data_IF_225129480591
#
_entry.id   IF_225129480591
#
_cell.length_a   1.000
_cell.length_b   1.000
_cell.length_c   1.000
_cell.angle_alpha   90.00
_cell.angle_beta   90.00
_cell.angle_gamma   90.00
#
_symmetry.space_group_name_H-M   'P 1'
#
loop_
_entity.id
_entity.type
_entity.pdbx_description
1 polymer ?
#
# COMPACT_ATOMS: atom_id res chain seq x y z
N UNK A 1 -13.69 -7.60 8.49
CA UNK A 1 -12.48 -7.67 8.21
C UNK A 1 -11.33 -8.12 8.84
N UNK A 2 -10.53 -9.08 8.15
CA UNK A 2 -9.24 -9.31 8.81
C UNK A 2 -8.20 -9.50 7.71
N UNK A 3 -7.45 -9.10 7.78
CA UNK A 3 -5.88 -9.38 7.11
C UNK A 3 -5.54 -11.36 7.18
N UNK A 4 -5.59 -11.68 6.52
CA UNK A 4 -5.63 -13.27 6.56
C UNK A 4 -4.03 -13.62 6.10
N UNK A 5 -3.45 -13.29 5.34
CA UNK A 5 -2.11 -13.08 4.92
C UNK A 5 -1.25 -12.29 4.77
N UNK A 6 -0.18 -11.67 5.15
CA UNK A 6 0.89 -11.14 4.42
C UNK A 6 1.71 -11.77 3.96
N UNK A 7 2.81 -11.93 2.58
CA UNK A 7 3.79 -12.28 1.97
C UNK A 7 5.10 -11.08 1.36
N UNK A 8 5.93 -11.33 1.95
CA UNK A 8 7.00 -10.43 1.03
C UNK A 8 7.62 -11.29 0.21
N UNK A 9 8.03 -11.08 -1.47
CA UNK A 9 8.78 -11.80 -2.60
C UNK A 9 9.35 -10.66 -2.52
N UNK A 10 10.59 -11.30 -3.07
CA UNK A 10 11.94 -10.35 -3.34
C UNK A 10 12.41 -10.18 -1.98
N UNK A 11 13.36 -9.56 -2.21
CA UNK A 11 14.25 -9.06 -0.62
C UNK A 11 15.57 -7.49 -1.21
N UNK A 12 15.56 -6.79 -0.18
CA UNK A 12 16.22 -5.66 -0.01
C UNK A 12 17.89 -6.41 -1.17
N UNK A 13 18.77 -7.08 -1.45
CA UNK A 13 20.09 -7.15 -1.96
C UNK A 13 19.66 -7.41 -3.27
N UNK A 14 18.07 -8.29 -3.71
CA UNK A 14 17.87 -7.77 -5.27
C UNK A 14 17.58 -6.69 -5.63
N UNK A 15 16.87 -5.66 -5.15
CA UNK A 15 16.64 -3.84 -4.80
C UNK A 15 18.14 -3.26 -5.12
N UNK A 16 19.06 -3.76 -4.30
CA UNK A 16 20.57 -2.91 -4.39
C UNK A 16 21.32 -3.32 -5.46
N UNK A 17 21.34 -4.77 -5.94
CA UNK A 17 21.75 -4.97 -7.06
C UNK A 17 21.13 -4.62 -8.71
N UNK A 18 19.81 -4.55 -8.67
CA UNK A 18 19.13 -3.56 -9.56
C UNK A 18 19.40 -2.55 -9.31
N UNK A 19 19.65 -1.72 -8.62
CA UNK A 19 20.31 -0.21 -8.41
C UNK A 19 21.85 0.21 -8.64
N UNK A 20 22.58 -0.75 -8.36
CA UNK A 20 24.02 -1.16 -8.89
C UNK A 20 23.85 -1.46 -10.29
N UNK A 21 23.01 -2.20 -11.07
CA UNK A 21 22.72 -2.38 -12.78
C UNK A 21 22.50 -1.02 -13.14
N UNK A 22 21.84 -0.13 -13.04
CA UNK A 22 21.12 0.96 -13.18
C UNK A 22 22.81 1.95 -13.42
N UNK A 23 23.48 1.61 -12.62
CA UNK A 23 24.87 2.63 -12.81
C UNK A 23 26.07 1.87 -13.49
N UNK A 24 25.70 0.34 -13.87
CA UNK A 24 27.00 -0.36 -14.42
C UNK A 24 27.58 -0.82 -13.25
N UNK A 25 27.39 -0.91 -12.32
CA UNK A 25 28.26 -2.04 -11.26
C UNK A 25 27.80 -3.17 -10.99
N UNK A 26 28.90 -4.20 -10.88
CA UNK A 26 29.03 -5.67 -10.32
C UNK A 26 27.68 -5.60 -9.10
N UNK A 27 26.95 -7.04 -8.48
CA UNK A 27 26.74 -7.18 -8.12
C UNK A 27 27.28 -6.86 -6.15
N UNK A 28 26.21 -7.13 -5.67
CA UNK A 28 27.21 -6.40 -4.31
C UNK A 28 26.52 -7.90 -3.00
N UNK A 29 27.24 -8.08 -1.98
CA UNK A 29 27.14 -9.16 -1.06
C UNK A 29 26.58 -8.73 0.06
N UNK A 30 26.47 -7.57 0.30
CA UNK A 30 26.18 -6.62 1.44
C UNK A 30 24.59 -6.74 1.63
N UNK A 31 24.12 -7.02 3.30
CA UNK A 31 22.80 -6.28 2.74
C UNK A 31 22.42 -4.53 3.17
N UNK A 32 21.46 -4.23 2.83
CA UNK A 32 21.74 -2.78 2.79
C UNK A 32 21.04 -2.04 4.11
N UNK A 33 21.35 -1.35 4.57
CA UNK A 33 21.20 -1.10 5.86
C UNK A 33 19.82 -0.10 5.67
N UNK A 34 19.07 -0.17 6.80
CA UNK A 34 17.78 0.93 6.95
C UNK A 34 17.23 2.12 6.51
N UNK A 35 18.76 2.59 6.72
CA UNK A 35 18.98 4.33 6.19
C UNK A 35 19.04 4.35 4.50
N UNK A 36 19.55 2.93 3.90
CA UNK A 36 19.81 3.05 2.83
C UNK A 36 18.28 2.88 1.95
N UNK A 37 17.87 1.71 3.25
CA UNK A 37 16.25 1.63 2.59
C UNK A 37 15.55 2.57 2.57
N UNK A 38 15.24 3.37 3.62
CA UNK A 38 14.60 4.34 3.59
C UNK A 38 14.81 5.95 2.35
N UNK A 39 15.82 6.11 1.87
CA UNK A 39 16.01 6.93 0.96
C UNK A 39 15.92 6.52 -0.18
N UNK A 40 15.85 5.17 -0.98
CA UNK A 40 15.58 4.65 -2.35
C UNK A 40 14.00 4.46 -2.21
N UNK A 41 13.34 4.40 -1.09
CA UNK A 41 12.04 4.31 -0.62
C UNK A 41 11.66 5.86 -1.10
N UNK A 42 11.98 6.88 -0.33
CA UNK A 42 11.63 8.19 -0.59
C UNK A 42 12.18 8.55 -2.04
N UNK A 43 13.33 8.44 -2.38
CA UNK A 43 13.10 8.75 -3.83
C UNK A 43 12.85 7.88 -4.95
N UNK A 44 11.75 7.17 -4.49
CA UNK A 44 11.24 6.49 -5.53
C UNK A 44 11.55 5.63 -6.20
N UNK A 45 13.11 4.79 -6.44
CA UNK A 45 13.83 4.75 -7.24
C UNK A 45 13.18 3.09 -7.72
N UNK A 46 13.02 2.88 -9.37
CA UNK A 46 12.65 1.70 -9.81
C UNK A 46 13.29 0.57 -9.02
N UNK A 47 14.73 0.29 -8.96
CA UNK A 47 14.43 -1.10 -7.98
C UNK A 47 13.69 -1.26 -6.58
N UNK A 48 13.07 -0.43 -6.29
CA UNK A 48 11.86 -0.97 -5.01
C UNK A 48 10.97 -1.73 -5.94
N UNK A 49 10.28 -1.51 -7.20
CA UNK A 49 9.69 -2.15 -7.91
C UNK A 49 9.83 -3.87 -7.38
N UNK A 50 10.99 -4.65 -7.28
CA UNK A 50 11.60 -5.73 -7.04
C UNK A 50 10.74 -6.41 -5.82
N UNK A 51 10.50 -5.73 -5.04
CA UNK A 51 9.98 -5.97 -3.76
C UNK A 51 7.93 -6.01 -3.84
N UNK A 52 7.96 -7.01 -3.86
CA UNK A 52 6.47 -7.49 -4.44
C UNK A 52 5.67 -8.44 -3.21
N UNK A 53 4.67 -7.80 -2.66
CA UNK A 53 3.82 -7.93 -1.73
C UNK A 53 2.52 -8.81 -2.14
N UNK A 54 2.25 -9.71 -1.03
CA UNK A 54 1.24 -10.47 -1.94
C UNK A 54 0.34 -10.94 -0.07
N UNK A 55 -1.07 -9.84 -0.48
CA UNK A 55 -2.02 -10.15 0.87
C UNK A 55 -3.45 -10.34 0.47
N UNK A 56 -4.35 -10.89 1.25
CA UNK A 56 -5.72 -11.09 1.23
C UNK A 56 -6.59 -10.51 2.54
N UNK A 57 -7.38 -9.62 1.96
CA UNK A 57 -8.35 -9.67 3.11
C UNK A 57 -10.08 -11.00 2.81
N UNK A 58 -9.95 -11.33 4.15
CA UNK A 58 -10.94 -11.88 4.52
C UNK A 58 -12.42 -10.83 4.93
N UNK A 59 -13.90 -10.97 4.40
CA UNK A 59 -14.60 -10.36 4.46
C UNK A 59 -14.63 -8.65 4.75
N UNK A 60 -14.06 -8.13 3.05
CA UNK A 60 -14.20 -7.18 2.68
C UNK A 60 -15.42 -6.45 2.15
N UNK A 61 -16.27 -5.33 2.33
CA UNK A 61 -16.86 -5.09 1.98
C UNK A 61 -17.03 -4.89 0.56
N UNK A 62 -18.08 -5.37 -0.04
CA UNK A 62 -17.99 -5.34 -1.65
C UNK A 62 -17.41 -3.90 -2.12
N UNK A 63 -17.92 -2.83 -2.10
CA UNK A 63 -18.20 -1.74 -2.22
C UNK A 63 -16.89 -0.93 -1.97
N UNK A 64 -16.28 -1.17 -0.71
CA UNK A 64 -15.15 -1.16 -0.37
C UNK A 64 -14.14 -1.90 -1.35
N UNK A 65 -13.74 -3.05 -1.64
CA UNK A 65 -13.23 -3.49 -2.88
C UNK A 65 -13.08 -3.22 -4.15
N UNK A 66 -14.44 -2.53 -4.95
CA UNK A 66 -14.13 -1.66 -5.91
C UNK A 66 -13.15 -0.28 -5.63
N UNK A 67 -13.60 0.50 -4.64
CA UNK A 67 -12.19 1.47 -4.31
C UNK A 67 -10.64 0.46 -4.52
N UNK A 68 -10.24 -0.23 -4.18
CA UNK A 68 -9.03 -1.05 -4.67
C UNK A 68 -8.95 -1.35 -5.81
N UNK A 69 -10.29 -1.76 -6.86
CA UNK A 69 -9.58 -2.67 -7.91
C UNK A 69 -9.26 -1.42 -8.79
N UNK A 70 -9.93 0.09 -8.68
CA UNK A 70 -9.27 1.54 -9.07
C UNK A 70 -7.84 1.69 -9.42
N UNK A 71 -6.87 0.78 -8.22
CA UNK A 71 -5.58 1.20 -8.71
C UNK A 71 -5.10 0.23 -9.54
N UNK A 72 -4.61 0.32 -10.62
CA UNK A 72 -4.06 -0.81 -11.78
C UNK A 72 -2.76 -1.12 -12.19
N UNK A 73 -2.09 0.28 -11.50
CA UNK A 73 -0.33 0.19 -12.09
C UNK A 73 0.60 -0.59 -11.06
N UNK A 74 1.26 -2.05 -11.65
CA UNK A 74 1.93 -2.28 -10.74
C UNK A 74 1.27 -3.04 -8.87
N UNK A 75 0.25 -3.90 -9.62
CA UNK A 75 -1.31 -4.38 -8.60
C UNK A 75 -1.62 -4.97 -9.46
N UNK A 76 -2.15 -6.61 -8.98
CA UNK A 76 -3.24 -7.46 -9.22
C UNK A 76 -4.14 -7.87 -8.09
N UNK A 77 -5.27 -8.13 -8.98
CA UNK A 77 -6.30 -8.10 -7.88
C UNK A 77 -7.15 -9.24 -8.66
N UNK A 78 -7.46 -10.33 -7.02
CA UNK A 78 -8.29 -11.52 -6.98
C UNK A 78 -9.67 -11.67 -6.26
N UNK A 79 -10.50 -11.39 -6.98
CA UNK A 79 -11.92 -11.13 -5.93
C UNK A 79 -12.95 -12.15 -6.54
N UNK A 80 -13.15 -12.72 -5.14
CA UNK A 80 -13.91 -13.58 -4.82
C UNK A 80 -15.56 -13.37 -5.86
N UNK A 81 -15.98 -14.14 -6.62
CA UNK A 81 -17.09 -14.16 -7.27
C UNK A 81 -18.55 -14.13 -6.01
N UNK A 82 -19.47 -13.11 -7.02
CA UNK A 82 -20.61 -12.84 -6.60
C UNK A 82 -21.96 -13.73 -7.34
N UNK A 83 -21.31 -14.32 -8.37
CA UNK A 83 -22.10 -14.83 -10.10
C UNK A 83 -22.95 -16.41 -8.91
N UNK A 84 -24.25 -16.47 -8.89
CA UNK A 84 -25.28 -16.84 -8.84
C UNK A 84 -25.02 -18.40 -8.83
N UNK A 85 -24.55 -18.64 -9.91
CA UNK A 85 -24.06 -20.11 -10.85
C UNK A 85 -22.68 -20.44 -9.84
N UNK A 86 -22.20 -19.59 -8.96
CA UNK A 86 -20.94 -20.41 -8.33
C UNK A 86 -21.17 -20.62 -7.04
N UNK A 87 -22.14 -19.27 -6.72
CA UNK A 87 -22.16 -19.27 -4.71
C UNK A 87 -23.23 -19.69 -4.57
N UNK A 88 -24.33 -20.36 -5.85
CA UNK A 88 -25.35 -20.72 -4.93
C UNK A 88 -26.13 -19.91 -4.58
N UNK A 89 -25.97 -18.58 -4.53
CA UNK A 89 -27.17 -17.32 -3.27
C UNK A 89 -27.33 -16.42 -4.87
N UNK A 90 -28.65 -16.28 -5.07
CA UNK A 90 -28.73 -14.99 -5.90
C UNK A 90 -28.15 -13.39 -5.12
N UNK A 91 -27.50 -13.23 -6.79
CA UNK A 91 -26.21 -12.22 -6.43
C UNK A 91 -27.08 -11.15 -6.53
N UNK A 92 -28.79 -10.77 -7.13
CA UNK A 92 -28.97 -9.57 -6.93
C UNK A 92 -30.27 -8.95 -6.18
N UNK A 93 -30.43 -10.16 -4.81
CA UNK A 93 -30.78 -10.02 -3.21
C UNK A 93 -29.56 -9.67 -2.58
N UNK A 94 -27.67 -9.80 -3.11
CA UNK A 94 -27.22 -9.49 -2.38
C UNK A 94 -26.83 -8.03 -1.92
N UNK A 95 -26.45 -7.41 -0.61
CA UNK A 95 -26.34 -6.24 -0.43
C UNK A 95 -25.09 -6.07 -0.78
N UNK A 96 -24.97 -3.90 -0.98
CA UNK A 96 -23.90 -3.64 -1.67
C UNK A 96 -22.39 -3.92 -0.45
N UNK A 97 -22.67 -4.37 0.53
CA UNK A 97 -21.74 -4.48 1.44
C UNK A 97 -21.57 -6.07 1.72
N UNK A 98 -22.50 -6.63 1.18
CA UNK A 98 -21.76 -7.83 1.19
C UNK A 98 -20.51 -8.74 1.10
N UNK A 99 -19.85 -9.96 1.99
CA UNK A 99 -18.52 -9.71 2.12
C UNK A 99 -18.15 -10.48 0.88
N UNK A 100 -16.47 -9.49 0.49
CA UNK A 100 -15.66 -10.72 -0.17
C UNK A 100 -14.48 -11.13 -0.02
N UNK A 101 -13.50 -12.02 -0.58
CA UNK A 101 -12.68 -12.20 -0.47
C UNK A 101 -11.48 -11.31 -1.00
N UNK A 102 -10.71 -10.49 -0.79
CA UNK A 102 -10.12 -10.07 -2.01
C UNK A 102 -8.58 -10.13 -1.93
N UNK A 103 -7.36 -10.63 -2.63
CA UNK A 103 -6.30 -11.16 -3.05
C UNK A 103 -5.65 -10.04 -3.73
N UNK A 104 -4.41 -9.15 -3.35
CA UNK A 104 -3.56 -8.53 -3.69
C UNK A 104 -2.68 -8.82 -4.42
N UNK A 105 -1.60 -8.33 -5.04
CA UNK A 105 -0.25 -8.93 -5.50
C UNK A 105 0.38 -7.25 -5.72
N UNK A 106 1.16 -7.05 -5.57
CA UNK A 106 1.16 -5.65 -6.19
C UNK A 106 3.09 -4.81 -5.33
N UNK A 107 3.26 -4.43 -5.85
CA UNK A 107 4.92 -4.03 -5.26
C UNK A 107 5.01 -2.71 -4.84
N UNK A 108 6.29 -2.47 -3.92
CA UNK A 108 6.43 -1.46 -3.20
C UNK A 108 5.75 -0.21 -3.24
N UNK A 109 6.49 0.65 -4.57
CA UNK A 109 6.13 1.39 -5.17
C UNK A 109 4.39 1.79 -5.29
N UNK A 110 3.59 0.98 -5.73
CA UNK A 110 2.39 0.73 -5.74
C UNK A 110 1.84 0.77 -4.24
N UNK A 111 2.21 0.36 -3.60
CA UNK A 111 1.96 0.71 -2.13
C UNK A 111 1.97 1.74 -1.13
N UNK A 112 3.26 2.47 -1.28
CA UNK A 112 3.16 3.90 -1.40
C UNK A 112 2.25 4.41 -1.87
N UNK A 113 1.81 4.60 -3.02
CA UNK A 113 1.03 5.34 -4.02
C UNK A 113 -0.21 5.16 -3.70
N UNK A 114 -0.98 3.80 -3.08
CA UNK A 114 -2.00 3.30 -2.80
C UNK A 114 -2.52 3.78 -1.61
N UNK A 115 -1.45 4.06 -0.58
CA UNK A 115 -1.14 4.95 0.98
C UNK A 115 -1.73 6.48 0.97
N UNK A 116 -0.99 7.26 -0.10
CA UNK A 116 -1.39 8.52 -0.37
C UNK A 116 -3.01 8.95 -0.40
N UNK A 117 -3.66 7.94 -1.23
CA UNK A 117 -4.95 8.15 -1.68
C UNK A 117 -6.13 7.25 -0.98
N UNK A 118 -5.50 6.16 0.10
CA UNK A 118 -6.42 5.31 1.19
C UNK A 118 -6.27 5.65 2.31
N UNK A 119 -4.96 6.47 2.87
CA UNK A 119 -4.76 6.96 4.07
C UNK A 119 -5.26 8.52 4.25
N UNK A 120 -5.89 9.16 3.30
CA UNK A 120 -6.48 10.55 3.39
C UNK A 120 -7.90 10.19 3.85
N UNK A 121 -7.83 11.45 4.94
CA UNK A 121 -9.32 11.71 5.34
C UNK A 121 -10.59 11.52 4.65
N UNK A 122 -10.23 12.01 3.12
CA UNK A 122 -11.27 11.85 2.11
C UNK A 122 -11.73 10.86 1.60
N UNK A 123 -10.50 9.39 2.01
CA UNK A 123 -10.91 8.70 1.75
C UNK A 123 -12.41 8.03 2.79
N UNK A 124 -13.20 6.25 2.15
CA UNK A 124 -14.36 6.45 3.64
C UNK A 124 -13.38 5.62 4.79
N UNK A 125 -13.93 5.56 5.57
CA UNK A 125 -13.79 5.45 6.94
C UNK A 125 -13.43 3.57 6.91
N UNK A 126 -13.73 2.43 6.08
CA UNK A 126 -13.62 1.53 5.80
C UNK A 126 -12.93 1.62 4.92
N UNK A 127 -12.84 2.10 3.89
CA UNK A 127 -11.46 1.54 2.87
C UNK A 127 -10.56 2.29 3.69
N UNK A 128 -10.49 3.27 4.19
CA UNK A 128 -8.86 3.83 5.03
C UNK A 128 -8.53 2.89 5.90
N UNK A 129 -9.18 2.30 7.13
CA UNK A 129 -9.12 1.37 8.27
C UNK A 129 -8.96 -0.33 7.38
N UNK A 130 -8.95 -0.44 6.17
CA UNK A 130 -8.72 -1.41 5.74
C UNK A 130 -7.63 -1.39 4.63
N UNK A 131 -7.15 -0.09 4.35
CA UNK A 131 -5.54 -0.05 4.10
C UNK A 131 -4.37 0.12 5.18
N UNK A 132 -4.76 1.00 6.08
CA UNK A 132 -4.24 0.94 7.45
C UNK A 132 -3.92 -0.79 8.07
N UNK A 133 -5.00 -1.87 8.07
CA UNK A 133 -4.60 -2.92 8.34
C UNK A 133 -3.55 -3.51 7.50
N UNK A 134 -3.50 -2.96 6.38
CA UNK A 134 -2.35 -3.51 4.99
C UNK A 134 -0.81 -3.19 5.77
N UNK A 135 -1.19 -1.39 5.83
CA UNK A 135 0.26 -1.21 6.41
C UNK A 135 0.70 -1.57 7.60
N UNK A 136 -0.26 -2.32 8.49
CA UNK A 136 0.28 -2.23 9.69
C UNK A 136 0.88 -3.67 9.89
N UNK A 137 0.21 -4.61 9.24
CA UNK A 137 0.77 -6.25 8.63
C UNK A 137 2.24 -5.63 7.81
N UNK A 138 2.50 -4.44 7.01
CA UNK A 138 3.68 -4.66 6.52
C UNK A 138 4.47 -4.06 7.23
N UNK A 139 4.28 -3.04 8.11
CA UNK A 139 5.30 -3.05 9.51
C UNK A 139 6.25 -3.47 10.20
N UNK A 140 5.44 -4.93 10.29
CA UNK A 140 5.68 -5.99 11.13
C UNK A 140 7.12 -6.76 10.06
N UNK A 141 7.14 -6.49 8.83
CA UNK A 141 8.40 -7.26 7.94
C UNK A 141 9.38 -5.98 7.36
N UNK A 142 8.87 -5.14 7.29
CA UNK A 142 9.06 -3.48 6.00
C UNK A 142 8.92 -2.58 6.90
N UNK A 143 10.08 -2.15 8.11
CA UNK A 143 9.12 -1.04 8.69
C UNK A 143 9.48 0.30 8.05
N UNK A 144 10.86 0.01 7.12
CA UNK A 144 11.03 1.03 6.68
C UNK A 144 9.59 1.62 5.55
N UNK A 145 9.28 0.92 5.02
CA UNK A 145 8.36 0.47 3.85
C UNK A 145 7.06 1.51 4.53
N UNK A 146 6.89 0.78 5.33
CA UNK A 146 5.49 1.63 6.51
C UNK A 146 5.75 2.82 6.65
N UNK A 147 7.18 3.38 7.02
CA UNK A 147 6.96 4.81 7.52
C UNK A 147 6.61 5.50 5.57
N UNK A 148 7.03 5.11 4.85
CA UNK A 148 7.17 5.80 3.63
C UNK A 148 5.30 5.75 3.02
N UNK A 149 4.47 4.87 3.48
CA UNK A 149 3.35 4.92 3.26
C UNK A 149 2.48 5.94 4.25
N UNK A 150 2.03 7.00 3.64
CA UNK A 150 1.68 8.53 4.29
C UNK A 150 0.72 8.64 3.39
N UNK A 151 -0.55 9.65 3.76
CA UNK A 151 -1.57 10.31 2.93
C UNK A 151 -0.55 11.52 2.05
N UNK A 152 -1.57 11.64 0.89
CA UNK A 152 -0.86 12.49 -0.02
C UNK A 152 -0.49 14.08 0.43
N UNK A 153 -1.09 14.46 1.57
CA UNK A 153 -0.66 15.85 1.88
C UNK A 153 0.78 15.94 2.85
N UNK A 154 0.77 14.76 3.30
CA UNK A 154 2.03 14.24 3.97
C UNK A 154 3.01 14.42 2.84
N UNK A 155 3.41 13.46 1.97
CA UNK A 155 4.11 13.27 0.87
C UNK A 155 4.15 14.77 0.05
N UNK A 156 3.49 15.26 -0.58
CA UNK A 156 3.82 16.49 -1.04
C UNK A 156 3.94 17.60 -0.24
N UNK A 157 3.70 17.85 1.02
CA UNK A 157 3.96 18.88 2.39
C UNK A 157 2.70 19.80 2.22
N UNK A 158 1.46 19.38 0.99
CA UNK A 158 0.42 20.58 1.52
C UNK A 158 -0.89 19.35 0.84
N UNK A 159 -2.29 20.59 1.14
CA UNK A 159 -3.21 19.15 0.99
C UNK A 159 -3.39 19.46 -0.90
N UNK A 160 -3.79 18.42 -1.64
CA UNK A 160 -4.15 18.62 -2.95
C UNK A 160 -5.19 18.42 -3.15
N UNK A 161 -6.56 18.13 -2.15
CA UNK A 161 -7.70 17.94 -1.88
C UNK A 161 -9.01 19.52 -1.92
N UNK A 162 -9.50 19.43 -3.02
CA UNK A 162 -10.89 20.08 -4.03
C UNK A 162 -11.51 20.97 -1.79
N UNK A 163 -11.76 20.13 -1.20
CA UNK A 163 -11.93 20.40 0.50
C UNK A 163 -11.09 19.80 1.48
N UNK A 164 -10.28 20.44 1.82
CA UNK A 164 -9.10 19.63 3.17
C UNK A 164 -10.43 19.34 4.22
N UNK A 165 -9.77 18.35 5.02
CA UNK A 165 -10.26 17.82 6.09
C UNK A 165 -9.56 18.56 7.27
N UNK A 166 -8.63 19.38 7.74
CA UNK A 166 -8.37 19.94 7.84
C UNK A 166 -7.16 19.65 8.80
N UNK A 167 -6.16 18.14 8.35
CA UNK A 167 -5.52 17.80 9.17
C UNK A 167 -4.25 18.00 8.49
N UNK A 168 -4.26 18.66 7.08
CA UNK A 168 -2.56 19.33 6.48
C UNK A 168 -2.78 20.80 7.82
N UNK A 169 -1.59 20.88 7.83
CA UNK A 169 -1.25 21.94 8.59
C UNK A 169 -1.40 22.11 10.38
N UNK A 170 -1.95 20.86 11.10
CA UNK A 170 -2.17 20.49 12.32
C UNK A 170 -0.86 20.36 12.93
N UNK A 171 -0.63 20.37 13.92
CA UNK A 171 0.89 19.99 14.78
C UNK A 171 0.68 18.41 14.42
N UNK A 172 -0.18 17.26 14.26
CA UNK A 172 0.16 16.36 13.81
C UNK A 172 0.98 15.81 12.73
N UNK A 173 -0.14 16.72 11.82
CA UNK A 173 0.39 16.44 10.22
C UNK A 173 2.17 17.09 10.27
N UNK A 174 2.79 17.95 11.39
CA UNK A 174 3.80 18.71 11.47
C UNK A 174 4.77 17.63 11.78
N UNK A 175 4.81 16.96 12.44
CA UNK A 175 5.36 16.31 13.38
C UNK A 175 5.41 15.00 12.45
N UNK A 176 3.91 14.18 11.56
CA UNK A 176 4.33 13.00 10.61
C UNK A 176 4.69 13.67 9.55
N UNK A 177 5.44 15.11 9.08
CA UNK A 177 5.94 15.46 8.17
C UNK A 177 7.38 14.86 8.31
N UNK A 178 7.88 15.69 9.58
CA UNK A 178 9.05 15.14 10.28
C UNK A 178 9.56 13.78 10.34
N UNK A 179 8.72 13.19 10.45
CA UNK A 179 8.82 11.75 10.74
C UNK A 179 9.10 10.95 9.33
N UNK A 180 8.40 11.23 8.88
CA UNK A 180 8.12 10.37 7.15
C UNK A 180 9.68 11.46 6.23
N UNK A 181 10.15 12.25 6.38
CA UNK A 181 11.29 13.30 6.08
C UNK A 181 12.87 12.52 6.66
N UNK A 182 12.58 12.40 7.85
CA UNK A 182 13.87 11.95 8.65
C UNK A 182 14.15 10.13 8.03
N UNK A 183 15.53 10.78 7.88
CA UNK A 183 16.78 9.66 6.87
C UNK A 183 17.71 9.09 8.38
#
# INVERSE_FOLDING_TARGET
MKIKFLKVNGNWRSVADAARTTIRKDEGDKEPSSRWKKIILLAEHSPIRKLMFNWKWEDLPSWVSVHFVRHKFGIEHFVSTQRSDRTGTDRNSARQDAPVVHECFANAQTIMFISRRRLCAQASKETRESWKAVVNEIKKVEPELAECCVPECVYRGFCPEFKSCGFCGSDAWKKQVEEYRKV
#
